data_IF_075898761871
#
_entry.id   IF_075898761871
#
_cell.length_a   1.000
_cell.length_b   1.000
_cell.length_c   1.000
_cell.angle_alpha   90.00
_cell.angle_beta   90.00
_cell.angle_gamma   90.00
#
_symmetry.space_group_name_H-M   'P 1'
#
loop_
_entity.id
_entity.type
_entity.pdbx_description
1 polymer ?
#
# COMPACT_ATOMS: atom_id res chain seq x y z
N UNK A 1 -16.76 3.22 -23.05
CA UNK A 1 -17.26 4.65 -22.33
C UNK A 1 -17.11 4.38 -20.69
N UNK A 2 -17.65 3.25 -19.80
CA UNK A 2 -17.18 2.97 -18.66
C UNK A 2 -16.02 3.04 -18.38
N UNK A 3 -14.85 3.28 -18.96
CA UNK A 3 -13.56 2.71 -18.60
C UNK A 3 -13.26 4.89 -18.60
N UNK A 4 -13.34 5.32 -19.56
CA UNK A 4 -13.53 6.76 -19.74
C UNK A 4 -13.59 7.99 -18.38
N UNK A 5 -14.82 6.86 -18.18
CA UNK A 5 -15.68 7.60 -16.29
C UNK A 5 -14.47 7.32 -15.50
N UNK A 6 -14.08 6.07 -15.20
CA UNK A 6 -13.30 5.68 -14.06
C UNK A 6 -11.55 6.36 -14.25
N UNK A 7 -11.14 6.61 -15.21
CA UNK A 7 -10.10 6.68 -15.42
C UNK A 7 -9.61 8.46 -15.23
N UNK A 8 -11.01 8.96 -15.37
CA UNK A 8 -11.40 10.50 -15.14
C UNK A 8 -11.22 10.77 -13.62
N UNK A 9 -12.20 9.50 -12.73
CA UNK A 9 -12.41 9.64 -11.55
C UNK A 9 -11.15 9.39 -10.62
N UNK A 10 -9.59 8.61 -11.83
CA UNK A 10 -8.40 8.19 -11.55
C UNK A 10 -7.71 9.58 -10.83
N UNK A 11 -7.89 10.16 -12.32
CA UNK A 11 -7.43 11.51 -12.32
C UNK A 11 -7.42 12.86 -11.76
N UNK A 12 -8.74 12.51 -10.69
CA UNK A 12 -9.31 13.63 -10.01
C UNK A 12 -8.71 13.00 -8.09
N UNK A 13 -8.58 11.69 -8.29
CA UNK A 13 -8.19 11.13 -6.92
C UNK A 13 -6.45 11.80 -7.33
N UNK A 14 -6.14 11.10 -8.13
CA UNK A 14 -4.51 11.99 -8.44
C UNK A 14 -3.64 13.70 -7.95
N UNK A 15 -5.12 14.07 -9.00
CA UNK A 15 -5.05 15.58 -8.46
C UNK A 15 -4.89 15.81 -6.87
N UNK A 16 -5.95 15.66 -6.06
CA UNK A 16 -6.38 15.88 -4.24
C UNK A 16 -5.16 15.16 -4.47
N UNK A 17 -4.39 14.25 -4.30
CA UNK A 17 -3.58 13.11 -3.47
C UNK A 17 -2.23 14.85 -3.85
N UNK A 18 -1.90 15.23 -4.94
CA UNK A 18 -0.72 16.24 -5.17
C UNK A 18 -1.20 17.19 -4.26
N UNK A 19 -2.46 18.02 -4.42
CA UNK A 19 -2.94 19.00 -4.11
C UNK A 19 -2.33 18.82 -1.93
N UNK A 20 -2.55 17.61 -1.36
CA UNK A 20 -2.53 17.70 -0.32
C UNK A 20 -1.21 17.71 0.54
N UNK A 21 -0.14 17.19 -0.61
CA UNK A 21 1.34 17.17 -0.45
C UNK A 21 2.03 18.35 -0.48
N UNK A 22 1.29 19.56 -1.80
CA UNK A 22 2.07 20.56 -1.86
C UNK A 22 1.61 21.14 -0.80
N UNK A 23 1.03 20.86 0.05
CA UNK A 23 0.73 22.02 1.93
C UNK A 23 -0.59 22.26 1.77
N UNK A 24 -1.55 23.10 2.96
CA UNK A 24 -2.26 23.82 2.55
C UNK A 24 -1.69 25.26 1.96
N UNK A 25 -1.53 25.90 0.28
CA UNK A 25 -1.78 26.97 0.20
C UNK A 25 -3.08 27.42 0.16
N UNK A 26 -3.11 28.35 1.23
CA UNK A 26 -4.18 29.58 1.38
C UNK A 26 -5.51 29.30 1.33
N UNK A 27 -6.17 28.12 1.49
CA UNK A 27 -7.53 27.70 1.18
C UNK A 27 -8.39 27.87 2.11
N UNK A 28 -8.65 29.08 2.58
CA UNK A 28 -9.87 28.99 3.38
C UNK A 28 -11.33 28.80 2.50
N UNK A 29 -11.21 28.18 2.97
CA UNK A 29 -13.04 27.44 2.20
C UNK A 29 -13.29 26.29 3.04
N UNK A 30 -13.97 26.81 4.05
CA UNK A 30 -15.03 25.79 4.60
C UNK A 30 -16.19 25.35 3.39
N UNK A 31 -15.55 24.22 2.68
CA UNK A 31 -16.76 23.26 1.66
C UNK A 31 -17.30 22.16 3.02
N UNK A 32 -18.83 21.61 2.55
CA UNK A 32 -19.80 21.24 3.46
C UNK A 32 -19.37 19.64 3.34
N UNK A 33 -20.11 19.26 4.44
CA UNK A 33 -19.59 17.97 5.02
C UNK A 33 -20.08 16.73 4.10
N UNK A 34 -19.36 16.53 3.01
CA UNK A 34 -19.32 15.40 1.89
C UNK A 34 -18.05 14.82 2.21
N UNK A 35 -17.82 13.39 2.21
CA UNK A 35 -16.24 13.20 2.75
C UNK A 35 -15.24 13.15 1.15
N UNK A 36 -15.94 13.51 0.10
CA UNK A 36 -15.69 13.25 -1.02
C UNK A 36 -16.46 14.67 -2.12
N UNK A 37 -16.39 15.83 -1.70
CA UNK A 37 -17.50 16.72 -2.18
C UNK A 37 -16.76 16.99 -3.84
N UNK A 38 -15.32 16.84 -4.11
CA UNK A 38 -14.29 16.93 -5.07
C UNK A 38 -14.80 15.80 -6.23
N UNK A 39 -15.38 14.94 -5.86
CA UNK A 39 -15.55 13.53 -6.61
C UNK A 39 -17.13 13.16 -7.62
N UNK A 40 -17.90 14.57 -7.06
CA UNK A 40 -18.78 14.59 -7.82
C UNK A 40 -19.32 14.00 -9.07
N UNK A 41 -20.37 14.11 -9.26
CA UNK A 41 -20.59 13.83 -11.05
C UNK A 41 -20.16 14.41 -12.08
N UNK A 42 -20.56 15.82 -11.96
CA UNK A 42 -19.96 17.15 -12.32
C UNK A 42 -18.61 17.62 -12.88
N UNK A 43 -17.80 16.97 -11.52
CA UNK A 43 -16.34 16.96 -11.57
C UNK A 43 -16.06 15.71 -12.29
N UNK A 44 -16.54 14.92 -12.53
CA UNK A 44 -16.27 13.60 -13.20
C UNK A 44 -16.39 13.89 -14.55
N UNK A 45 -17.38 14.46 -14.80
CA UNK A 45 -17.42 14.85 -16.34
C UNK A 45 -17.03 16.35 -17.13
N UNK A 46 -16.60 16.76 -15.97
CA UNK A 46 -15.63 18.14 -16.38
C UNK A 46 -14.39 17.35 -16.98
N UNK A 47 -14.02 16.94 -16.03
CA UNK A 47 -12.20 15.84 -15.87
C UNK A 47 -12.58 14.82 -17.51
N UNK A 48 -13.48 14.56 -18.03
CA UNK A 48 -13.25 13.86 -19.09
C UNK A 48 -13.26 14.48 -20.14
N UNK A 49 -13.61 15.44 -20.14
CA UNK A 49 -13.52 16.55 -21.56
C UNK A 49 -12.48 17.14 -21.63
N UNK A 50 -10.91 16.71 -20.51
CA UNK A 50 -9.61 16.78 -20.66
C UNK A 50 -8.69 15.78 -21.39
N UNK A 51 -9.83 14.54 -21.83
CA UNK A 51 -9.40 13.63 -22.61
C UNK A 51 -9.32 13.27 -23.97
N UNK A 52 -8.83 12.67 -24.37
CA UNK A 52 -8.63 12.36 -25.97
C UNK A 52 -9.33 11.66 -26.47
N UNK A 53 -10.69 11.23 -25.88
CA UNK A 53 -12.39 10.75 -26.17
C UNK A 53 -13.46 11.42 -26.41
N UNK A 54 -14.60 10.58 -27.05
CA UNK A 54 -15.56 11.24 -26.97
C UNK A 54 -15.97 11.97 -26.24
N UNK A 55 -16.57 12.95 -26.43
CA UNK A 55 -17.49 13.70 -24.78
C UNK A 55 -18.77 13.05 -24.75
N UNK A 56 -18.80 12.25 -24.14
CA UNK A 56 -20.32 11.77 -23.06
C UNK A 56 -20.79 12.45 -21.81
N UNK A 57 -21.71 12.53 -21.40
CA UNK A 57 -22.24 14.01 -21.03
C UNK A 57 -22.80 13.21 -19.66
N UNK A 58 -23.19 14.00 -18.54
CA UNK A 58 -23.83 13.56 -17.60
C UNK A 58 -25.22 12.33 -17.70
N UNK A 59 -25.52 12.47 -18.74
CA UNK A 59 -26.99 11.58 -19.26
C UNK A 59 -25.98 10.31 -19.09
N UNK A 60 -25.06 9.87 -20.12
CA UNK A 60 -24.51 7.71 -20.05
C UNK A 60 -23.68 8.10 -18.83
N UNK A 61 -23.34 9.13 -17.89
CA UNK A 61 -23.02 8.67 -16.60
C UNK A 61 -24.02 8.34 -15.64
N UNK A 62 -25.32 8.84 -15.43
CA UNK A 62 -26.47 8.75 -14.73
C UNK A 62 -27.04 7.33 -15.09
N UNK A 63 -26.73 7.13 -16.77
CA UNK A 63 -27.56 5.99 -17.50
C UNK A 63 -26.78 4.39 -16.53
N UNK A 64 -25.36 4.77 -16.88
CA UNK A 64 -24.53 3.65 -16.10
C UNK A 64 -24.63 3.38 -14.80
N UNK A 65 -24.48 4.50 -14.05
CA UNK A 65 -24.46 4.36 -12.41
C UNK A 65 -25.48 5.39 -11.75
N UNK A 66 -27.18 4.98 -11.85
CA UNK A 66 -28.07 5.62 -11.11
C UNK A 66 -27.29 6.62 -10.00
N UNK A 67 -27.05 5.37 -9.06
CA UNK A 67 -26.60 6.39 -7.88
C UNK A 67 -25.03 6.36 -8.30
N UNK A 68 -24.45 7.68 -7.41
CA UNK A 68 -23.17 8.04 -7.17
C UNK A 68 -22.16 6.97 -6.43
N UNK A 69 -22.59 6.17 -5.46
CA UNK A 69 -21.93 5.33 -4.13
C UNK A 69 -21.52 4.00 -5.07
N UNK A 70 -22.09 3.47 -6.27
CA UNK A 70 -22.01 2.74 -7.15
C UNK A 70 -20.81 2.93 -8.44
N UNK A 71 -21.06 4.02 -8.87
CA UNK A 71 -19.95 4.73 -9.76
C UNK A 71 -18.32 5.16 -8.54
N UNK A 72 -18.08 5.10 -7.10
CA UNK A 72 -17.55 5.20 -6.28
C UNK A 72 -16.73 3.78 -6.14
N UNK A 73 -17.66 2.96 -6.02
CA UNK A 73 -17.66 1.43 -5.82
C UNK A 73 -16.92 1.44 -7.45
N UNK A 74 -17.62 0.79 -8.33
CA UNK A 74 -16.45 0.58 -9.40
C UNK A 74 -15.25 1.44 -9.48
N UNK A 75 -15.34 2.67 -9.33
CA UNK A 75 -14.09 3.30 -9.33
C UNK A 75 -12.98 3.19 -8.52
N UNK A 76 -13.26 2.40 -7.16
CA UNK A 76 -12.49 1.98 -6.38
C UNK A 76 -11.89 0.77 -6.59
N UNK A 77 -12.87 -0.44 -7.15
CA UNK A 77 -12.19 -1.71 -7.54
C UNK A 77 -11.37 -1.38 -8.80
N UNK A 78 -11.99 -0.83 -10.07
CA UNK A 78 -11.02 -0.25 -11.00
C UNK A 78 -9.85 0.06 -10.40
N UNK A 79 -9.42 1.22 -9.57
CA UNK A 79 -8.20 1.45 -8.90
C UNK A 79 -7.57 0.06 -8.34
N UNK A 80 -7.70 -0.70 -7.51
CA UNK A 80 -7.44 -1.70 -7.45
C UNK A 80 -6.92 -3.03 -8.75
N UNK A 81 -7.48 -2.94 -9.62
CA UNK A 81 -7.39 -3.75 -10.51
C UNK A 81 -5.96 -4.15 -10.85
N UNK A 82 -5.62 -5.36 -10.48
CA UNK A 82 -3.96 -5.76 -10.92
C UNK A 82 -3.10 -5.08 -12.20
N UNK A 83 -4.17 -4.30 -13.11
CA UNK A 83 -2.94 -3.70 -14.01
C UNK A 83 -2.22 -2.53 -13.91
N UNK A 84 -2.74 -2.22 -12.61
CA UNK A 84 -2.53 -0.82 -12.32
C UNK A 84 -1.70 -0.78 -10.99
N UNK A 85 -1.33 -1.75 -10.76
CA UNK A 85 -0.51 -2.26 -9.45
C UNK A 85 1.18 -2.78 -10.20
N UNK A 86 0.91 -3.33 -11.42
CA UNK A 86 1.94 -3.98 -11.95
C UNK A 86 3.34 -3.39 -11.88
N UNK A 87 3.64 -2.12 -12.25
CA UNK A 87 3.83 -0.70 -12.12
C UNK A 87 5.37 -0.72 -11.03
N UNK A 88 4.08 -0.88 -9.65
CA UNK A 88 5.02 -1.11 -8.43
C UNK A 88 5.72 -2.22 -7.80
N UNK A 89 5.00 -3.20 -8.46
CA UNK A 89 5.32 -4.34 -7.93
C UNK A 89 6.85 -4.78 -9.01
N UNK A 90 6.81 -4.31 -10.43
CA UNK A 90 7.99 -4.14 -11.12
C UNK A 90 8.76 -3.65 -10.73
N UNK A 91 8.74 -2.35 -9.99
CA UNK A 91 9.55 -1.66 -9.52
C UNK A 91 10.36 -2.17 -8.26
N UNK A 92 9.54 -2.95 -7.01
CA UNK A 92 10.17 -3.98 -6.29
C UNK A 92 11.14 -4.58 -6.46
N UNK A 93 10.66 -5.41 -7.58
CA UNK A 93 11.41 -6.42 -8.18
C UNK A 93 13.22 -5.61 -8.12
N UNK A 94 13.14 -4.78 -8.95
CA UNK A 94 14.54 -4.16 -9.80
C UNK A 94 15.32 -3.77 -8.59
N UNK A 95 14.61 -3.72 -7.18
CA UNK A 95 15.02 -3.30 -6.07
C UNK A 95 16.24 -4.42 -5.35
N UNK A 96 15.53 -5.43 -5.37
CA UNK A 96 16.43 -6.66 -5.15
C UNK A 96 17.58 -7.14 -5.80
N UNK A 97 17.84 -6.39 -7.05
CA UNK A 97 18.48 -6.65 -7.68
C UNK A 97 20.05 -5.86 -7.13
N UNK A 98 19.77 -4.95 -6.53
CA UNK A 98 20.98 -4.31 -5.66
C UNK A 98 21.30 -4.70 -4.28
N UNK A 99 20.74 -6.24 -3.94
CA UNK A 99 20.94 -6.34 -2.67
C UNK A 99 22.62 -6.63 -2.38
N UNK A 100 23.33 -7.04 -3.46
CA UNK A 100 24.50 -7.20 -3.27
C UNK A 100 25.34 -6.38 -2.69
N UNK A 101 25.30 -5.11 -2.92
CA UNK A 101 25.80 -3.83 -2.54
C UNK A 101 25.85 -2.94 -0.83
N UNK A 102 24.90 -4.22 0.11
CA UNK A 102 25.40 -3.37 1.27
C UNK A 102 26.03 -4.55 2.41
N UNK A 103 26.26 -3.19 3.31
CA UNK A 103 27.47 -4.21 4.30
C UNK A 103 27.21 -4.70 5.09
N UNK A 104 25.72 -4.92 5.38
CA UNK A 104 25.18 -5.79 6.68
C UNK A 104 23.71 -6.17 6.19
N UNK A 105 23.04 -7.12 6.96
CA UNK A 105 21.18 -7.19 6.64
C UNK A 105 20.71 -6.25 7.31
N UNK A 106 20.73 -5.27 8.72
CA UNK A 106 20.59 -4.39 9.07
C UNK A 106 20.26 -2.97 8.49
N UNK A 107 21.41 -2.72 7.82
CA UNK A 107 21.11 -1.64 6.65
C UNK A 107 20.39 -1.76 5.45
N UNK A 108 20.36 -3.41 5.04
CA UNK A 108 19.54 -3.53 3.95
C UNK A 108 17.90 -3.73 4.09
N UNK A 109 17.54 -3.99 5.54
CA UNK A 109 16.67 -3.87 5.85
C UNK A 109 16.15 -2.16 5.99
N UNK A 110 16.72 -1.19 6.48
CA UNK A 110 16.20 -0.05 6.38
C UNK A 110 16.03 0.57 5.40
N UNK A 111 17.38 0.43 4.51
CA UNK A 111 16.88 1.37 3.31
C UNK A 111 16.08 0.46 2.22
N UNK A 112 15.78 -0.78 2.41
CA UNK A 112 14.40 -1.12 1.71
C UNK A 112 12.65 -0.64 2.36
N UNK A 113 12.56 -0.45 3.67
CA UNK A 113 12.11 -0.04 4.69
C UNK A 113 11.84 1.40 4.18
N UNK A 114 12.82 1.96 4.14
CA UNK A 114 12.37 3.38 3.60
C UNK A 114 12.25 3.97 2.48
N UNK A 115 12.73 3.02 1.37
CA UNK A 115 12.49 3.00 -0.17
C UNK A 115 11.23 2.88 0.27
N UNK A 116 10.26 1.86 0.54
CA UNK A 116 9.38 1.07 0.71
C UNK A 116 8.33 2.74 0.93
N UNK A 117 8.21 3.20 1.70
CA UNK A 117 7.58 3.94 2.55
C UNK A 117 7.66 5.59 2.22
N UNK A 118 8.90 5.42 1.14
CA UNK A 118 8.67 7.09 0.19
C UNK A 118 7.94 6.67 -1.05
N UNK A 119 8.04 5.35 -1.56
CA UNK A 119 7.04 4.88 -2.42
C UNK A 119 5.38 5.30 -1.97
N UNK A 120 5.35 4.66 -0.95
CA UNK A 120 3.78 4.49 -0.40
C UNK A 120 3.16 6.30 -0.14
N UNK A 121 4.19 6.80 0.61
CA UNK A 121 4.02 8.53 0.39
C UNK A 121 2.95 8.98 -0.40
N UNK A 122 3.25 8.76 -1.45
CA UNK A 122 2.84 9.08 -3.20
C UNK A 122 2.38 8.53 -3.80
N UNK A 123 1.75 7.15 -3.08
CA UNK A 123 1.42 6.70 -4.14
C UNK A 123 -0.35 6.29 -4.15
N UNK A 124 -0.79 6.53 -5.32
CA UNK A 124 -2.44 6.99 -5.20
C UNK A 124 -2.82 5.55 -4.81
N UNK A 125 -2.13 4.74 -5.50
CA UNK A 125 -3.29 3.14 -4.89
C UNK A 125 -2.97 3.02 -3.81
N UNK A 126 -1.81 2.96 -3.16
CA UNK A 126 -1.90 2.37 -1.69
C UNK A 126 -2.88 3.02 -0.85
N UNK A 127 -3.33 4.48 -0.62
CA UNK A 127 -4.46 5.34 -0.60
C UNK A 127 -5.60 4.99 -0.87
N UNK A 128 -5.77 4.47 -2.39
CA UNK A 128 -7.20 3.88 -2.51
C UNK A 128 -7.20 2.40 -2.14
N UNK A 129 -6.43 1.71 -1.69
CA UNK A 129 -6.22 0.86 -0.30
C UNK A 129 -6.98 0.72 0.51
N UNK A 130 -6.33 1.34 1.12
CA UNK A 130 -6.76 1.51 2.46
C UNK A 130 -7.92 2.30 2.61
N UNK A 131 -8.87 3.29 1.77
CA UNK A 131 -10.05 3.45 1.58
C UNK A 131 -11.37 2.50 0.87
N UNK A 132 -10.87 1.67 0.12
CA UNK A 132 -11.81 0.39 0.05
C UNK A 132 -11.45 -0.50 0.90
N UNK A 133 -10.10 -0.77 1.96
CA UNK A 133 -10.04 -1.57 2.63
C UNK A 133 -11.05 -1.29 3.74
N UNK A 134 -10.93 0.01 4.24
CA UNK A 134 -12.36 0.28 5.39
C UNK A 134 -14.02 -0.29 4.98
N UNK A 135 -14.11 0.29 3.30
CA UNK A 135 -15.31 -0.12 3.22
C UNK A 135 -16.10 -1.30 2.91
N UNK A 136 -14.81 -2.22 2.50
CA UNK A 136 -15.13 -3.42 2.46
C UNK A 136 -16.34 -4.20 2.99
N UNK A 137 -16.31 -4.14 4.66
CA UNK A 137 -16.86 -4.70 5.38
C UNK A 137 -18.77 -4.29 4.55
N UNK A 138 -18.86 -3.50 4.04
CA UNK A 138 -20.04 -3.38 3.43
C UNK A 138 -20.42 -3.74 2.02
N UNK A 139 -19.38 -3.96 1.38
CA UNK A 139 -19.16 -3.70 0.17
C UNK A 139 -18.67 -4.89 -0.59
N UNK A 140 -19.21 -6.09 -0.85
CA UNK A 140 -19.11 -7.08 -1.34
C UNK A 140 -17.92 -7.21 -2.54
N UNK A 141 -18.54 -6.53 -3.44
CA UNK A 141 -17.42 -6.04 -4.65
C UNK A 141 -15.76 -5.70 -4.31
N UNK A 142 -15.73 -4.55 -3.16
CA UNK A 142 -14.86 -4.31 -2.85
C UNK A 142 -13.91 -5.23 -1.70
N UNK A 143 -14.68 -5.76 -1.20
CA UNK A 143 -13.87 -7.17 -0.60
C UNK A 143 -13.44 -8.25 -1.26
N UNK A 144 -13.99 -8.33 -2.68
CA UNK A 144 -13.43 -9.15 -3.47
C UNK A 144 -11.91 -9.06 -4.13
N UNK A 145 -12.25 -7.25 -4.12
CA UNK A 145 -10.98 -6.62 -5.20
C UNK A 145 -10.07 -6.41 -4.30
N UNK A 146 -10.22 -6.22 -3.00
CA UNK A 146 -8.78 -6.50 -1.82
C UNK A 146 -8.42 -7.42 -1.86
N UNK A 147 -9.10 -8.46 -1.69
CA UNK A 147 -8.59 -9.72 -1.53
C UNK A 147 -7.37 -10.15 -2.85
N UNK A 148 -8.25 -10.01 -3.80
CA UNK A 148 -7.11 -10.21 -5.33
C UNK A 148 -6.12 -9.58 -5.19
N UNK A 149 -6.24 -8.26 -4.52
CA UNK A 149 -4.87 -7.23 -4.25
C UNK A 149 -4.31 -8.13 -3.54
N UNK A 150 -4.45 -8.44 -2.15
CA UNK A 150 -3.28 -9.04 -1.80
C UNK A 150 -2.82 -10.34 -1.84
N UNK A 151 -3.49 -11.27 -2.75
CA UNK A 151 -3.17 -12.42 -3.21
C UNK A 151 -1.79 -12.29 -4.16
N UNK A 152 -2.00 -10.91 -4.94
CA UNK A 152 -1.45 -10.39 -6.18
C UNK A 152 0.04 -9.80 -5.38
N UNK A 153 -0.32 -9.34 -4.20
CA UNK A 153 1.03 -8.32 -3.67
C UNK A 153 1.54 -9.36 -2.77
N UNK A 154 1.07 -10.47 -2.03
CA UNK A 154 1.54 -11.41 -1.47
C UNK A 154 2.52 -12.53 -2.27
N UNK A 155 1.98 -13.04 -3.01
CA UNK A 155 2.49 -13.88 -4.05
C UNK A 155 3.90 -12.93 -5.07
N UNK A 156 3.76 -11.49 -4.95
CA UNK A 156 4.65 -11.30 -5.18
C UNK A 156 5.80 -11.06 -4.36
N UNK A 157 5.37 -10.95 -2.91
CA UNK A 157 6.05 -10.89 -2.31
C UNK A 157 7.11 -12.15 -1.50
N UNK A 158 6.22 -13.14 -1.07
CA UNK A 158 6.46 -14.42 -1.17
C UNK A 158 8.02 -14.70 -2.04
N UNK A 159 8.08 -14.98 -3.15
CA UNK A 159 9.40 -15.32 -3.98
C UNK A 159 9.87 -14.24 -3.51
N UNK A 160 10.19 -12.87 -3.33
CA UNK A 160 11.23 -12.17 -2.94
C UNK A 160 12.11 -12.41 -1.50
N UNK A 161 11.06 -12.57 -0.28
CA UNK A 161 11.69 -12.96 1.08
C UNK A 161 12.24 -14.28 0.63
N UNK A 162 11.88 -15.28 -0.15
CA UNK A 162 12.12 -17.10 -0.58
C UNK A 162 13.47 -16.13 -0.62
N UNK A 163 13.66 -15.68 -2.00
CA UNK A 163 15.11 -15.48 -2.07
C UNK A 163 16.26 -14.72 -1.66
N UNK A 164 15.96 -13.56 -0.59
CA UNK A 164 16.33 -12.91 0.54
C UNK A 164 16.94 -13.89 1.58
N UNK A 165 15.97 -14.88 1.86
CA UNK A 165 16.45 -15.89 2.74
C UNK A 165 17.27 -16.76 2.35
N UNK A 166 17.28 -17.09 1.31
CA UNK A 166 18.33 -18.57 0.12
C UNK A 166 19.43 -17.55 0.40
N UNK A 167 19.75 -16.83 -0.12
CA UNK A 167 21.22 -15.41 0.01
C UNK A 167 21.52 -15.72 1.08
N UNK A 168 20.86 -15.60 2.18
CA UNK A 168 21.46 -15.57 3.54
C UNK A 168 21.61 -16.85 4.08
N UNK A 169 21.30 -17.87 3.63
CA UNK A 169 21.27 -19.23 4.56
C UNK A 169 20.39 -19.25 5.64
N UNK A 170 19.21 -18.08 5.72
CA UNK A 170 18.27 -18.15 6.61
C UNK A 170 17.42 -19.25 6.48
N UNK A 171 16.76 -19.53 7.30
CA UNK A 171 15.39 -20.59 7.54
C UNK A 171 14.40 -19.89 8.33
N UNK A 172 13.20 -19.73 7.79
CA UNK A 172 12.11 -19.58 8.99
C UNK A 172 11.62 -20.96 10.07
N UNK A 173 11.24 -20.37 11.09
CA UNK A 173 11.08 -21.69 12.24
C UNK A 173 9.99 -22.23 12.10
N UNK A 174 9.63 -23.22 12.25
CA UNK A 174 8.89 -24.53 11.53
C UNK A 174 7.58 -23.94 11.73
N UNK A 175 7.09 -23.27 12.98
CA UNK A 175 5.76 -22.40 12.61
C UNK A 175 4.90 -21.14 12.12
N UNK A 176 6.35 -20.82 11.57
CA UNK A 176 6.13 -19.91 11.05
C UNK A 176 6.23 -20.58 9.14
N UNK A 177 5.08 -20.15 8.72
CA UNK A 177 5.03 -20.60 7.28
C UNK A 177 5.39 -19.27 5.84
N UNK A 178 6.04 -19.01 5.07
CA UNK A 178 6.38 -18.04 4.35
C UNK A 178 5.06 -17.14 3.88
N UNK A 179 4.26 -17.61 3.77
CA UNK A 179 2.60 -16.99 3.72
C UNK A 179 2.64 -16.19 4.85
N UNK A 180 2.70 -16.39 6.14
CA UNK A 180 2.58 -15.75 7.33
C UNK A 180 3.54 -15.34 7.34
N UNK A 181 4.89 -15.03 7.50
CA UNK A 181 6.07 -14.18 7.21
C UNK A 181 5.59 -13.12 5.99
N UNK A 182 5.29 -13.00 5.12
CA UNK A 182 5.09 -12.12 4.51
C UNK A 182 3.77 -11.23 4.59
N UNK A 183 2.42 -11.57 5.20
CA UNK A 183 1.52 -11.00 5.77
C UNK A 183 1.75 -10.05 7.08
N UNK A 184 2.65 -10.64 7.68
CA UNK A 184 3.34 -9.83 9.07
C UNK A 184 4.20 -8.54 8.68
N UNK A 185 5.17 -8.60 7.48
CA UNK A 185 6.22 -7.46 6.73
C UNK A 185 4.75 -6.81 6.21
N UNK A 186 3.96 -6.98 4.99
CA UNK A 186 3.17 -6.30 4.66
C UNK A 186 1.58 -5.50 6.39
N UNK A 187 1.56 -5.98 7.36
CA UNK A 187 1.08 -5.48 7.88
C UNK A 187 1.48 -4.82 8.46
N UNK A 188 3.18 -4.59 9.14
CA UNK A 188 3.75 -3.35 9.24
C UNK A 188 4.04 -2.63 8.37
N UNK A 189 4.36 -2.96 7.04
CA UNK A 189 4.67 -2.08 6.27
C UNK A 189 2.99 -0.74 5.76
N UNK A 190 2.23 -1.58 5.85
CA UNK A 190 0.71 -1.00 5.89
C UNK A 190 0.37 -0.30 7.16
N UNK A 191 0.68 -0.64 8.61
CA UNK A 191 0.71 -0.06 9.57
C UNK A 191 1.20 1.43 9.98
N UNK A 192 2.51 1.30 9.28
CA UNK A 192 3.48 2.50 9.44
C UNK A 192 3.42 3.49 8.14
N UNK A 193 3.26 3.01 7.10
CA UNK A 193 2.70 3.91 6.06
C UNK A 193 1.27 4.65 6.41
N UNK A 194 0.52 3.74 6.76
CA UNK A 194 -1.15 4.89 7.44
C UNK A 194 -0.66 5.35 9.01
N UNK A 195 0.42 5.12 9.56
CA UNK A 195 0.76 6.49 10.22
C UNK A 195 1.33 7.29 9.50
N UNK A 196 2.12 7.67 8.84
CA UNK A 196 3.05 8.30 8.29
C UNK A 196 2.03 9.15 7.02
N UNK A 197 1.01 8.80 6.54
CA UNK A 197 -0.24 9.75 6.09
C UNK A 197 -0.52 10.73 7.31
N UNK A 198 -0.51 10.22 8.34
CA UNK A 198 -1.19 11.16 9.49
C UNK A 198 -0.37 12.37 10.57
N UNK A 199 0.91 11.59 10.77
CA UNK A 199 2.15 12.07 11.25
C UNK A 199 2.96 13.23 10.90
N UNK A 200 3.11 14.21 11.33
CA UNK A 200 3.61 15.28 11.02
C UNK A 200 5.14 15.37 11.50
N UNK A 201 5.17 14.46 12.60
CA UNK A 201 6.38 14.61 12.90
C UNK A 201 7.28 13.29 12.78
N UNK A 202 8.69 13.42 13.08
CA UNK A 202 9.44 12.89 12.02
C UNK A 202 10.16 11.57 13.02
N UNK A 203 8.60 10.93 13.46
CA UNK A 203 8.62 9.09 14.26
C UNK A 203 9.03 8.46 13.43
N UNK A 204 8.06 8.19 11.86
CA UNK A 204 8.08 7.22 11.37
C UNK A 204 9.28 7.15 10.19
N UNK A 205 10.15 8.54 9.63
CA UNK A 205 11.31 8.09 9.31
C UNK A 205 12.31 9.20 10.08
N UNK A 206 13.32 8.83 10.17
CA UNK A 206 14.27 9.26 10.73
C UNK A 206 15.30 9.75 9.37
N UNK A 207 15.64 11.19 8.97
CA UNK A 207 16.26 11.23 7.57
C UNK A 207 17.65 11.35 7.70
N UNK A 208 18.15 11.90 9.00
CA UNK A 208 19.15 11.96 9.29
C UNK A 208 20.28 11.10 9.74
N UNK A 209 19.78 9.70 10.41
CA UNK A 209 20.22 7.95 10.68
C UNK A 209 19.75 7.44 9.64
N UNK A 210 19.19 7.78 8.55
CA UNK A 210 17.92 7.08 7.09
C UNK A 210 18.21 5.80 7.85
N UNK A 211 16.42 6.15 9.03
CA UNK A 211 16.38 5.10 9.67
C UNK A 211 14.88 5.24 9.78
N UNK A 212 13.90 3.97 9.94
CA UNK A 212 12.64 4.10 9.65
C UNK A 212 12.00 3.11 11.15
N UNK A 213 10.93 3.03 11.35
CA UNK A 213 9.88 2.71 12.22
C UNK A 213 9.70 1.22 11.52
N UNK A 214 9.77 1.28 10.15
CA UNK A 214 9.26 0.07 9.46
C UNK A 214 10.68 -0.49 9.61
N UNK A 215 11.61 -0.41 9.39
CA UNK A 215 13.29 -1.09 9.27
C UNK A 215 13.09 -1.49 10.95
N UNK A 216 12.95 -0.84 12.14
CA UNK A 216 13.00 -1.86 13.14
C UNK A 216 11.86 -2.70 12.94
N UNK A 217 10.76 -2.37 12.75
CA UNK A 217 9.47 -3.60 12.77
C UNK A 217 10.01 -4.79 11.73
N UNK A 218 10.78 -4.66 10.46
CA UNK A 218 11.24 -5.67 9.68
C UNK A 218 12.42 -6.63 10.63
N UNK A 219 13.33 -5.46 11.29
CA UNK A 219 14.37 -6.24 11.83
C UNK A 219 13.52 -7.38 13.07
N UNK A 220 12.33 -6.84 14.06
CA UNK A 220 12.28 -7.68 15.26
C UNK A 220 11.46 -8.57 14.83
N UNK A 221 10.60 -9.14 13.55
CA UNK A 221 9.81 -9.79 12.60
C UNK A 221 10.57 -10.83 12.58
N UNK A 222 12.39 -10.36 11.78
CA UNK A 222 13.03 -11.08 11.17
C UNK A 222 13.77 -11.93 12.57
N UNK A 223 14.08 -11.07 13.43
CA UNK A 223 14.76 -11.98 14.46
C UNK A 223 13.95 -12.98 15.38
N UNK A 224 12.63 -12.61 15.45
CA UNK A 224 11.58 -13.90 15.69
C UNK A 224 11.45 -14.54 15.05
N UNK A 225 11.29 -14.59 13.71
CA UNK A 225 11.05 -15.55 12.45
C UNK A 225 11.94 -16.37 11.61
N UNK A 226 13.18 -16.09 12.01
CA UNK A 226 14.16 -16.89 11.83
C UNK A 226 15.24 -17.64 12.35
N UNK A 227 15.16 -18.81 12.54
CA UNK A 227 15.72 -19.85 13.11
C UNK A 227 17.47 -19.32 13.17
N UNK A 228 18.02 -19.14 14.60
CA UNK A 228 19.41 -19.57 15.01
C UNK A 228 19.69 -21.17 14.27
N UNK A 229 21.38 -20.97 13.98
CA UNK A 229 21.60 -22.70 13.74
C UNK A 229 21.90 -23.17 14.63
N UNK A 230 20.73 -24.36 14.71
CA UNK A 230 20.90 -25.08 16.01
C UNK A 230 19.66 -24.69 17.61
N UNK A 231 18.74 -24.00 16.90
CA UNK A 231 17.94 -23.64 17.54
C UNK A 231 16.91 -23.44 16.75
N UNK A 232 15.92 -24.59 17.14
CA UNK A 232 14.49 -25.34 16.66
C UNK A 232 13.13 -24.65 17.57
N UNK A 233 13.47 -23.86 18.06
CA UNK A 233 12.14 -23.45 19.07
C UNK A 233 10.88 -22.58 18.25
N UNK A 234 9.97 -22.62 18.44
CA UNK A 234 8.84 -21.73 18.14
C UNK A 234 9.08 -20.42 18.55
N UNK A 235 8.10 -19.38 17.82
CA UNK A 235 8.33 -17.93 17.84
C UNK A 235 7.46 -18.15 19.62
N UNK A 236 6.73 -19.08 20.21
CA UNK A 236 5.99 -18.61 21.35
C UNK A 236 7.09 -19.51 22.53
N UNK A 237 7.66 -20.60 22.08
CA UNK A 237 8.96 -20.83 23.22
C UNK A 237 10.05 -19.51 23.00
N UNK A 238 10.31 -18.77 22.32
CA UNK A 238 11.26 -17.90 22.13
C UNK A 238 10.44 -16.85 23.22
N UNK A 239 9.57 -16.61 23.56
CA UNK A 239 8.53 -15.35 24.23
C UNK A 239 8.41 -15.81 26.02
N UNK A 240 8.19 -17.62 25.55
CA UNK A 240 7.89 -17.53 26.95
C UNK A 240 9.65 -17.84 28.13
N UNK A 241 10.92 -18.46 26.89
CA UNK A 241 12.30 -18.28 27.56
C UNK A 241 12.54 -16.80 27.82
N UNK A 242 11.70 -15.70 27.92
CA UNK A 242 11.98 -14.47 28.41
C UNK A 242 11.69 -14.17 29.57
N UNK A 243 10.18 -15.12 30.43
CA UNK A 243 10.29 -14.85 31.53
C UNK A 243 11.08 -15.57 32.36
N UNK A 244 11.53 -16.11 32.06
CA UNK A 244 12.74 -17.14 32.77
C UNK A 244 13.90 -16.66 33.05
N UNK A 245 14.57 -15.41 32.19
CA UNK A 245 15.66 -14.36 32.52
C UNK A 245 15.65 -13.29 33.21
#
# INVERSE_FOLDING_TARGET
>A
MTREFLDAGLRLLAKRVDAIQMGPGNAESREPHSLLPWLSQRAVVAEMKTGKRPRSGMGALRERWPAHDHFVEDLLSYALWKGNWHANIVQQESMLQQVSGYPDLPALMHDIALKDLRAARNNLYFRVQIIAAVLAQQEPALHEAIQELYDVIGSSWTDVYQHLLDLHNCHLRSDVPMERFADMLTAAAEGVALRQLVDRRPRVIDEVEERSLLGYLIMAIVAGCVRKQGDDRTVDEIVRSLERA
#
